data_IF_657340495722
#
_entry.id   IF_657340495722
#
_cell.length_a   1.000
_cell.length_b   1.000
_cell.length_c   1.000
_cell.angle_alpha   90.00
_cell.angle_beta   90.00
_cell.angle_gamma   90.00
#
_symmetry.space_group_name_H-M   'P 1'
#
loop_
_entity.id
_entity.type
_entity.pdbx_description
1 polymer ?
#
# COMPACT_ATOMS: atom_id res chain seq x y z
N UNK A 1 8.77 36.56 11.06
CA UNK A 1 7.71 36.17 10.11
C UNK A 1 7.19 34.76 10.38
N UNK A 2 5.97 34.91 10.87
CA UNK A 2 5.21 33.78 10.76
C UNK A 2 4.78 33.18 9.34
N UNK A 3 4.96 32.08 8.41
CA UNK A 3 4.86 31.96 7.29
C UNK A 3 3.29 31.39 7.16
N UNK A 4 2.25 32.11 7.31
CA UNK A 4 0.62 31.51 6.97
C UNK A 4 0.64 30.91 5.46
N UNK A 5 1.51 29.91 5.60
CA UNK A 5 1.41 28.85 4.28
C UNK A 5 -0.29 28.47 5.40
N UNK A 6 -0.78 28.86 4.19
CA UNK A 6 -2.72 28.25 4.06
C UNK A 6 -2.40 26.78 3.90
N UNK A 7 -2.96 25.61 5.11
CA UNK A 7 -2.86 24.29 4.96
C UNK A 7 -3.25 23.43 3.95
N UNK A 8 -3.92 24.17 3.33
CA UNK A 8 -4.99 23.17 1.91
C UNK A 8 -3.81 23.60 0.65
N UNK A 9 -3.08 24.59 1.09
CA UNK A 9 -2.22 24.95 -0.35
C UNK A 9 -0.80 23.73 -0.29
N UNK A 10 -0.81 23.18 1.59
CA UNK A 10 0.10 22.14 1.50
C UNK A 10 -0.26 21.33 0.83
N UNK A 11 -1.47 20.59 0.78
CA UNK A 11 -2.18 19.17 0.44
C UNK A 11 -1.74 19.15 -0.89
N UNK A 12 -1.82 20.32 -1.82
CA UNK A 12 -1.70 20.37 -2.81
C UNK A 12 -0.13 19.83 -3.70
N UNK A 13 0.70 19.55 -2.78
CA UNK A 13 1.80 19.60 -3.10
C UNK A 13 2.51 17.94 -2.53
N UNK A 14 1.75 17.26 -1.95
CA UNK A 14 1.65 15.87 -1.91
C UNK A 14 1.15 14.85 -2.86
N UNK A 15 1.07 15.01 -3.81
CA UNK A 15 0.26 14.43 -5.36
C UNK A 15 1.54 13.83 -5.51
N UNK A 16 3.25 14.04 -5.75
CA UNK A 16 3.90 12.90 -5.44
C UNK A 16 5.03 12.58 -4.67
N UNK A 17 5.15 11.30 -4.20
CA UNK A 17 5.59 11.08 -3.07
C UNK A 17 6.06 9.28 -3.62
N UNK A 18 7.06 8.79 -2.27
CA UNK A 18 7.22 7.16 -2.87
C UNK A 18 7.11 6.32 -1.36
N UNK A 19 7.13 4.99 -1.75
CA UNK A 19 7.62 4.17 -0.25
C UNK A 19 8.51 3.56 -0.49
N UNK A 20 9.19 3.25 0.37
CA UNK A 20 10.57 2.13 0.25
C UNK A 20 10.63 1.61 1.38
N UNK A 21 11.08 0.03 1.56
CA UNK A 21 10.84 -0.92 2.88
C UNK A 21 12.41 -1.17 3.17
N UNK A 22 12.67 -0.70 4.22
CA UNK A 22 13.75 -0.84 4.85
C UNK A 22 13.89 -2.13 5.90
N UNK A 23 14.18 -3.63 5.21
CA UNK A 23 14.10 -4.85 6.03
C UNK A 23 15.37 -5.52 6.62
N UNK A 24 15.52 -5.35 7.71
CA UNK A 24 16.75 -6.12 8.37
C UNK A 24 17.14 -7.44 7.87
N UNK A 25 18.68 -7.56 7.42
CA UNK A 25 19.16 -8.48 7.26
C UNK A 25 18.84 -10.05 8.45
N UNK A 26 18.98 -10.98 8.15
CA UNK A 26 18.90 -12.18 8.69
C UNK A 26 19.15 -13.09 8.02
N UNK A 27 20.29 -14.14 8.74
CA UNK A 27 21.01 -15.17 8.18
C UNK A 27 20.14 -16.49 7.69
N UNK A 28 18.77 -16.42 8.22
CA UNK A 28 17.89 -17.56 7.99
C UNK A 28 16.72 -17.30 6.98
N UNK A 29 17.00 -15.84 6.90
CA UNK A 29 15.57 -15.42 5.97
C UNK A 29 16.18 -14.62 4.28
N UNK A 30 15.78 -14.51 3.24
CA UNK A 30 16.34 -14.06 1.86
C UNK A 30 14.75 -12.63 1.65
N UNK A 31 16.02 -11.86 1.53
CA UNK A 31 15.00 -10.64 1.40
C UNK A 31 14.88 -10.42 -0.50
N UNK A 32 13.59 -10.27 -1.15
CA UNK A 32 13.99 -9.71 -2.40
C UNK A 32 12.73 -9.16 -3.01
N UNK A 33 12.83 -7.66 -3.23
CA UNK A 33 12.60 -6.95 -4.01
C UNK A 33 10.95 -7.40 -4.92
N UNK A 34 9.99 -6.88 -4.52
CA UNK A 34 8.76 -7.63 -5.91
C UNK A 34 8.71 -6.33 -6.39
N UNK A 35 9.18 -6.34 -8.04
CA UNK A 35 8.69 -5.54 -9.30
C UNK A 35 7.17 -5.21 -9.07
N UNK A 36 6.85 -3.95 -8.99
CA UNK A 36 5.38 -3.94 -9.28
C UNK A 36 5.57 -2.73 -9.95
N UNK A 37 4.69 -2.15 -10.86
CA UNK A 37 4.79 -1.63 -12.21
C UNK A 37 3.35 -0.39 -11.18
N UNK A 38 4.04 0.11 -10.47
CA UNK A 38 3.05 1.79 -9.53
C UNK A 38 4.00 1.96 -8.57
N UNK A 39 4.57 3.35 -8.76
CA UNK A 39 5.58 4.05 -8.04
C UNK A 39 4.84 4.17 -6.47
N UNK A 40 3.71 4.33 -6.35
CA UNK A 40 3.31 4.10 -4.92
C UNK A 40 2.63 2.56 -3.98
N UNK A 41 3.24 1.89 -4.77
CA UNK A 41 3.67 0.11 -4.37
C UNK A 41 4.90 -0.17 -4.35
N UNK A 42 5.71 -0.51 -3.29
CA UNK A 42 6.57 -1.20 -3.32
C UNK A 42 6.44 -2.55 -2.23
N UNK A 43 7.24 -3.43 -3.11
CA UNK A 43 7.13 -4.76 -2.31
C UNK A 43 8.13 -5.46 -1.66
N UNK A 44 8.41 -6.46 -0.83
CA UNK A 44 9.28 -7.16 -0.15
C UNK A 44 8.84 -8.69 -0.41
N UNK A 45 9.69 -9.62 -0.31
CA UNK A 45 9.05 -10.92 0.00
C UNK A 45 10.51 -11.37 0.91
N UNK A 46 9.80 -12.25 1.56
CA UNK A 46 11.22 -12.90 2.62
C UNK A 46 10.79 -14.22 2.83
N UNK A 47 11.58 -14.81 1.98
CA UNK A 47 11.88 -16.64 1.93
C UNK A 47 12.70 -16.89 3.02
N UNK A 48 12.60 -18.13 3.62
CA UNK A 48 13.54 -19.08 4.63
C UNK A 48 14.32 -19.78 3.28
N UNK A 49 15.90 -20.11 3.58
CA UNK A 49 16.92 -20.53 2.89
C UNK A 49 16.14 -21.90 2.64
N UNK A 50 16.42 -22.17 1.21
CA UNK A 50 15.89 -23.14 0.28
C UNK A 50 14.55 -23.70 0.21
N UNK A 51 13.52 -22.32 0.82
CA UNK A 51 12.19 -22.21 0.31
C UNK A 51 12.33 -21.73 -0.89
N UNK A 52 10.83 -21.98 -1.92
CA UNK A 52 10.01 -21.80 -2.88
C UNK A 52 9.21 -20.40 -2.69
N UNK A 53 8.55 -20.74 -1.82
CA UNK A 53 7.05 -20.26 -1.22
C UNK A 53 7.90 -19.00 -0.29
N UNK A 54 7.56 -17.62 -0.50
CA UNK A 54 7.71 -16.69 0.70
C UNK A 54 6.74 -16.61 2.36
N UNK A 55 7.26 -16.81 3.38
CA UNK A 55 7.14 -16.83 4.67
C UNK A 55 6.19 -15.36 4.88
N UNK A 56 6.83 -14.22 4.64
CA UNK A 56 5.74 -13.26 4.90
C UNK A 56 6.17 -12.52 3.63
N UNK A 57 4.96 -11.34 2.89
CA UNK A 57 4.94 -10.37 1.80
C UNK A 57 4.92 -9.40 2.61
N UNK A 58 5.16 -8.44 1.75
CA UNK A 58 5.40 -6.81 2.55
C UNK A 58 5.03 -5.75 1.21
N UNK A 59 4.05 -5.45 1.45
CA UNK A 59 3.64 -4.26 0.38
C UNK A 59 3.31 -3.18 1.02
N UNK A 60 4.84 -1.77 0.84
CA UNK A 60 4.35 -0.15 1.13
C UNK A 60 3.30 0.03 0.20
N UNK A 61 2.44 1.03 0.90
CA UNK A 61 1.37 1.23 0.15
C UNK A 61 1.20 3.11 0.40
N UNK A 62 1.75 3.93 -0.85
CA UNK A 62 1.19 5.33 -0.87
C UNK A 62 0.49 6.45 -1.29
N UNK A 63 -0.87 6.26 -0.45
CA UNK A 63 -1.74 6.68 -1.17
C UNK A 63 -2.15 8.28 -0.29
N UNK A 64 -1.83 9.08 -0.96
CA UNK A 64 -1.74 10.62 -0.67
C UNK A 64 -3.50 11.12 -0.55
N UNK A 65 -3.39 11.91 0.74
CA UNK A 65 -4.87 12.31 0.59
C UNK A 65 -5.83 12.84 -0.47
N UNK A 66 -6.84 12.51 -0.88
CA UNK A 66 -7.31 12.56 -2.14
C UNK A 66 -8.45 13.77 -1.53
N UNK A 67 -8.17 14.78 -2.82
CA UNK A 67 -8.45 16.25 -2.58
C UNK A 67 -10.05 16.11 -3.38
N UNK A 68 -10.37 14.77 -3.44
CA UNK A 68 -12.01 14.70 -4.31
C UNK A 68 -11.95 15.00 -6.02
N UNK A 69 -10.20 15.85 -6.32
CA UNK A 69 -10.52 15.98 -7.77
C UNK A 69 -10.58 14.35 -8.79
N UNK A 70 -11.11 14.73 -9.93
CA UNK A 70 -11.24 13.54 -10.29
C UNK A 70 -9.45 12.65 -11.24
N UNK A 71 -8.77 13.25 -10.99
CA UNK A 71 -7.34 12.64 -11.49
C UNK A 71 -6.92 11.98 -10.13
N UNK A 72 -7.00 13.02 -8.92
CA UNK A 72 -6.94 12.02 -7.63
C UNK A 72 -7.69 10.54 -7.24
N UNK A 73 -8.83 10.86 -7.68
CA UNK A 73 -9.59 9.62 -7.59
C UNK A 73 -9.30 8.12 -8.58
N UNK A 74 -8.91 8.64 -9.82
CA UNK A 74 -8.66 7.68 -10.44
C UNK A 74 -7.01 7.25 -10.22
N UNK A 75 -6.17 7.98 -9.62
CA UNK A 75 -4.87 7.56 -9.28
C UNK A 75 -4.85 6.27 -7.92
N UNK A 76 -5.99 6.86 -7.42
CA UNK A 76 -6.07 6.38 -5.94
C UNK A 76 -6.87 4.76 -6.59
N UNK A 77 -8.14 5.17 -7.16
CA UNK A 77 -8.02 3.49 -7.79
C UNK A 77 -7.22 2.41 -8.33
N UNK A 78 -6.71 3.09 -9.56
CA UNK A 78 -5.57 2.18 -10.09
C UNK A 78 -4.79 1.59 -9.24
N UNK A 79 -4.16 2.47 -8.78
CA UNK A 79 -3.50 1.96 -7.22
C UNK A 79 -3.88 0.86 -6.48
N UNK A 80 -5.10 1.03 -5.90
CA UNK A 80 -6.12 0.24 -5.34
C UNK A 80 -6.16 -1.70 -6.00
N UNK A 81 -6.49 -1.41 -7.67
CA UNK A 81 -6.15 -2.44 -8.43
C UNK A 81 -5.28 -2.99 -8.33
N UNK A 82 -3.49 -2.56 -8.65
CA UNK A 82 -3.05 -2.94 -8.71
C UNK A 82 -2.20 -3.68 -7.14
N UNK A 83 -2.84 -2.92 -6.38
CA UNK A 83 -2.69 -3.15 -4.91
C UNK A 83 -3.40 -5.11 -4.69
N UNK A 84 -4.43 -4.89 -4.93
CA UNK A 84 -5.08 -6.12 -5.03
C UNK A 84 -4.86 -7.38 -5.68
N UNK A 85 -4.13 -7.06 -6.98
CA UNK A 85 -3.40 -7.57 -8.02
C UNK A 85 -2.47 -8.17 -7.84
N UNK A 86 -1.92 -8.16 -6.69
CA UNK A 86 -0.61 -8.12 -5.82
C UNK A 86 -0.58 -8.75 -4.88
N UNK A 87 -1.74 -8.69 -3.53
CA UNK A 87 -2.26 -9.33 -2.83
C UNK A 87 -2.34 -10.71 -3.01
N UNK A 88 -3.22 -10.82 -4.54
CA UNK A 88 -3.89 -12.28 -4.99
C UNK A 88 -2.74 -13.08 -5.88
N UNK A 89 -1.31 -12.11 -6.22
CA UNK A 89 -0.08 -13.08 -6.59
C UNK A 89 0.13 -13.94 -5.31
N UNK A 90 0.54 -13.34 -3.84
CA UNK A 90 1.33 -13.61 -2.85
C UNK A 90 0.31 -14.21 -1.88
N UNK A 91 -1.26 -14.66 -2.33
CA UNK A 91 -1.93 -15.26 -1.38
C UNK A 91 -1.28 -16.43 -0.70
N UNK A 92 -0.75 -17.19 -1.18
CA UNK A 92 0.29 -18.25 -0.16
C UNK A 92 0.79 -17.95 0.50
N UNK A 93 0.98 -16.94 0.59
CA UNK A 93 2.25 -15.98 1.84
C UNK A 93 1.43 -15.30 2.59
N UNK A 94 1.72 -15.10 4.06
CA UNK A 94 1.45 -14.25 5.03
C UNK A 94 1.24 -13.26 4.07
N UNK A 95 0.55 -12.00 4.12
CA UNK A 95 0.12 -10.97 3.72
C UNK A 95 0.89 -9.49 4.22
N UNK A 96 1.24 -8.64 4.10
CA UNK A 96 1.27 -7.38 5.59
C UNK A 96 1.28 -6.49 4.64
N UNK A 97 0.19 -5.55 4.39
CA UNK A 97 0.13 -4.48 3.80
C UNK A 97 0.64 -3.17 4.69
N UNK A 98 1.28 -2.07 4.41
CA UNK A 98 1.74 -1.30 5.45
C UNK A 98 1.94 0.02 4.54
N UNK A 99 2.00 1.42 5.44
CA UNK A 99 2.20 2.56 4.73
C UNK A 99 0.61 3.77 5.30
N UNK A 100 1.45 4.99 4.20
CA UNK A 100 0.22 5.89 4.38
C UNK A 100 -0.94 5.53 3.68
N UNK A 101 -2.12 5.20 4.23
CA UNK A 101 -2.68 4.81 3.45
C UNK A 101 -3.89 6.06 3.80
N UNK A 102 -4.11 7.01 3.68
CA UNK A 102 -4.92 8.26 4.12
C UNK A 102 -6.59 7.89 3.75
N UNK A 103 -7.07 7.34 4.77
CA UNK A 103 -8.48 6.80 4.68
C UNK A 103 -9.35 7.72 4.59
N UNK A 104 -9.06 8.92 4.57
CA UNK A 104 -9.71 10.16 4.79
C UNK A 104 -10.42 10.09 3.20
N UNK A 105 -10.98 9.15 2.67
CA UNK A 105 -11.85 9.56 1.47
C UNK A 105 -13.00 10.59 2.19
N UNK A 106 -12.67 11.91 1.51
CA UNK A 106 -13.83 12.69 1.98
C UNK A 106 -15.17 12.19 1.74
N UNK A 107 -15.14 12.46 3.45
CA UNK A 107 -16.50 12.57 4.01
C UNK A 107 -17.87 13.16 3.81
N UNK A 108 -17.55 14.09 2.65
CA UNK A 108 -18.16 15.24 1.97
C UNK A 108 -18.27 14.53 0.11
N UNK A 109 -19.78 14.14 -0.48
CA UNK A 109 -19.60 14.01 -1.59
C UNK A 109 -19.80 12.31 -2.30
N UNK A 110 -20.52 11.53 -2.31
CA UNK A 110 -20.75 10.09 -3.28
C UNK A 110 -20.00 9.05 -2.29
N UNK A 111 -21.26 8.38 -1.45
CA UNK A 111 -21.19 7.35 -1.47
C UNK A 111 -20.43 6.12 -2.21
N UNK A 112 -19.08 6.04 -1.82
CA UNK A 112 -18.15 4.83 -2.19
C UNK A 112 -18.28 3.60 -1.45
N UNK A 113 -19.50 3.29 -1.43
CA UNK A 113 -19.77 2.01 -0.60
C UNK A 113 -19.52 0.57 -1.38
N UNK A 114 -18.96 0.97 -2.78
CA UNK A 114 -18.34 -0.04 -3.41
C UNK A 114 -16.34 -0.28 -2.59
N UNK A 115 -15.80 0.96 -2.20
CA UNK A 115 -14.53 0.89 -1.64
C UNK A 115 -14.54 0.39 -0.37
N UNK A 116 -15.63 0.47 0.32
CA UNK A 116 -15.28 0.31 1.93
C UNK A 116 -15.90 -1.16 2.28
N UNK A 117 -16.66 -1.96 1.17
CA UNK A 117 -16.41 -3.36 0.96
C UNK A 117 -15.14 -4.11 0.31
N UNK A 118 -14.54 -3.02 -0.62
CA UNK A 118 -12.82 -3.84 -0.43
C UNK A 118 -12.11 -3.79 0.26
N UNK A 119 -11.91 -2.69 0.99
CA UNK A 119 -11.21 -2.56 2.55
C UNK A 119 -11.20 -3.48 3.48
N UNK A 120 -11.50 -4.46 3.48
CA UNK A 120 -11.30 -5.57 4.68
C UNK A 120 -9.64 -6.50 4.07
N UNK A 121 -8.94 -5.38 4.78
CA UNK A 121 -7.39 -5.82 5.51
C UNK A 121 -7.54 -7.14 5.68
N UNK A 122 -7.05 -8.24 4.92
CA UNK A 122 -7.04 -9.75 5.15
C UNK A 122 -5.49 -9.80 5.84
N UNK A 123 -5.84 -9.66 6.93
CA UNK A 123 -4.91 -10.81 8.09
C UNK A 123 -5.35 -12.02 8.23
N UNK A 124 -4.88 -13.15 6.88
CA UNK A 124 -4.92 -14.11 7.04
C UNK A 124 -4.15 -14.83 7.93
N UNK A 125 -4.29 -15.26 9.40
CA UNK A 125 -3.06 -16.54 9.40
C UNK A 125 -3.40 -17.20 9.26
N UNK A 126 -1.92 -18.12 8.93
CA UNK A 126 -1.80 -19.29 8.44
C UNK A 126 -2.48 -19.92 8.94
N UNK A 127 -3.21 -20.97 8.56
CA UNK A 127 -4.19 -22.46 9.35
C UNK A 127 -2.83 -23.12 9.53
N UNK A 128 -3.06 -23.22 11.38
CA UNK A 128 -1.39 -24.04 12.33
C UNK A 128 -1.88 -25.39 12.20
N UNK A 129 -1.04 -26.54 11.27
CA UNK A 129 -0.56 -27.52 11.28
C UNK A 129 -1.09 -28.14 12.48
#
# INVERSE_FOLDING_TARGET
MKSNTDPEQVIDRRAYGGIDLICPRRSDLVSSPINVECDRISGIKRQSNGEHIPVLTVFGVYLPNCNGKADQIQCYSEVLDILQECIDSYHQSAVLVVGDMNESLPHTLITCERLAQKTTVYCSRPSSL
#
